data_IF_545340573847
#
_entry.id   IF_545340573847
#
_cell.length_a   1.000
_cell.length_b   1.000
_cell.length_c   1.000
_cell.angle_alpha   90.00
_cell.angle_beta   90.00
_cell.angle_gamma   90.00
#
_symmetry.space_group_name_H-M   'P 1'
#
loop_
_entity.id
_entity.type
_entity.pdbx_description
1 polymer ?
#
# COMPACT_ATOMS: atom_id res chain seq x y z
N UNK A 1 -8.30 -5.24 18.24
CA UNK A 1 -8.36 -5.48 16.69
C UNK A 1 -8.80 -4.16 16.32
N UNK A 2 -8.52 -3.57 15.15
CA UNK A 2 -8.41 -2.11 14.49
C UNK A 2 -9.68 -2.38 13.70
N UNK A 3 -10.89 -1.18 14.00
CA UNK A 3 -12.10 -1.13 13.58
C UNK A 3 -12.12 0.10 12.05
N UNK A 4 -13.25 -0.70 11.25
CA UNK A 4 -12.81 -0.04 9.89
C UNK A 4 -12.79 1.65 9.95
N UNK A 5 -13.59 2.13 10.93
CA UNK A 5 -13.40 3.81 10.89
C UNK A 5 -11.88 4.21 11.12
N UNK A 6 -10.95 3.27 11.96
CA UNK A 6 -9.47 3.76 11.77
C UNK A 6 -8.66 3.11 11.05
N UNK A 7 -8.99 2.41 10.01
CA UNK A 7 -8.61 1.67 8.69
C UNK A 7 -9.00 3.31 8.07
N UNK A 8 -10.13 3.39 7.62
CA UNK A 8 -10.33 4.79 6.90
C UNK A 8 -9.58 5.86 7.18
N UNK A 9 -9.64 5.90 8.53
CA UNK A 9 -8.84 7.61 9.19
C UNK A 9 -7.40 7.45 8.56
N UNK A 10 -6.58 6.46 8.73
CA UNK A 10 -4.86 5.87 8.73
C UNK A 10 -5.40 5.95 7.09
N UNK A 11 -5.95 5.20 6.12
CA UNK A 11 -6.02 5.69 4.69
C UNK A 11 -6.23 7.02 4.12
N UNK A 12 -6.99 7.92 4.89
CA UNK A 12 -7.32 9.61 4.24
C UNK A 12 -6.15 9.84 4.95
N UNK A 13 -4.95 10.15 6.04
CA UNK A 13 -4.24 10.78 5.90
C UNK A 13 -3.02 10.28 5.07
N UNK A 14 -3.21 9.12 4.94
CA UNK A 14 -1.77 8.43 4.07
C UNK A 14 -1.97 8.95 2.66
N UNK A 15 -3.42 8.74 2.50
CA UNK A 15 -3.79 9.16 0.98
C UNK A 15 -3.09 11.05 0.50
N UNK A 16 -3.86 11.59 1.47
CA UNK A 16 -3.29 12.90 1.51
C UNK A 16 -1.73 13.08 1.66
N UNK A 17 -1.24 12.46 2.57
CA UNK A 17 0.19 12.73 2.43
C UNK A 17 1.03 12.10 1.05
N UNK A 18 0.45 11.19 0.69
CA UNK A 18 1.00 10.34 -0.61
C UNK A 18 0.97 11.66 -1.85
N UNK A 19 -0.03 12.19 -2.00
CA UNK A 19 -0.70 12.78 -2.75
C UNK A 19 0.46 14.50 -2.91
N UNK A 20 0.86 14.98 -1.47
CA UNK A 20 1.11 16.01 -1.23
C UNK A 20 2.56 15.39 -1.56
N UNK A 21 3.15 14.08 -1.11
CA UNK A 21 4.62 14.32 -1.43
C UNK A 21 4.55 14.19 -2.83
N UNK A 22 4.20 12.86 -3.72
CA UNK A 22 4.26 12.95 -5.10
C UNK A 22 4.51 14.46 -5.41
N UNK A 23 3.76 15.34 -5.52
CA UNK A 23 3.69 16.80 -6.17
C UNK A 23 4.72 17.35 -5.33
N UNK A 24 5.31 17.52 -4.33
CA UNK A 24 6.57 17.99 -3.72
C UNK A 24 7.99 16.93 -4.58
N UNK A 25 8.05 16.00 -4.95
CA UNK A 25 8.81 15.01 -5.28
C UNK A 25 8.67 15.41 -7.06
N UNK A 26 7.74 15.51 -7.67
CA UNK A 26 7.37 15.81 -8.91
C UNK A 26 8.51 17.32 -9.10
N UNK A 27 8.27 18.27 -8.41
CA UNK A 27 8.74 19.88 -8.05
C UNK A 27 10.10 19.55 -8.29
N UNK A 28 10.54 18.64 -6.82
CA UNK A 28 12.35 19.12 -6.33
C UNK A 28 13.06 18.16 -6.78
N UNK A 29 12.43 16.90 -7.19
CA UNK A 29 13.13 15.33 -7.70
C UNK A 29 12.80 15.31 -9.11
N UNK A 30 13.67 15.84 -9.89
CA UNK A 30 13.59 15.13 -11.43
C UNK A 30 14.09 13.63 -11.20
N UNK A 31 13.42 12.84 -10.51
CA UNK A 31 14.10 11.42 -10.54
C UNK A 31 13.95 10.94 -11.98
N UNK A 32 14.81 10.43 -12.97
CA UNK A 32 14.85 9.69 -13.74
C UNK A 32 13.36 8.57 -13.83
N UNK A 33 12.84 8.68 -15.42
CA UNK A 33 11.67 7.72 -15.06
C UNK A 33 12.32 6.41 -15.38
N UNK A 34 12.37 5.84 -14.38
CA UNK A 34 12.97 4.44 -14.54
C UNK A 34 13.64 3.85 -14.87
N UNK A 35 14.96 3.40 -14.26
CA UNK A 35 16.17 2.77 -14.58
C UNK A 35 16.95 3.16 -15.96
N UNK A 36 18.35 4.04 -15.68
CA UNK A 36 19.28 4.02 -16.53
C UNK A 36 19.60 2.87 -17.05
N UNK A 37 18.86 1.43 -16.97
CA UNK A 37 19.20 0.32 -17.56
C UNK A 37 18.26 -0.46 -18.70
N UNK A 38 17.54 0.86 -19.43
CA UNK A 38 17.26 0.65 -20.70
C UNK A 38 16.03 -0.55 -20.92
N UNK A 39 15.67 -0.94 -19.91
CA UNK A 39 14.75 -2.49 -19.21
C UNK A 39 13.54 -1.34 -19.83
N UNK A 40 12.45 -2.09 -20.81
CA UNK A 40 11.37 -1.16 -21.03
C UNK A 40 10.55 -2.28 -19.85
N UNK A 41 10.09 -1.41 -18.84
CA UNK A 41 9.08 -2.24 -17.86
C UNK A 41 7.48 -1.76 -18.22
N UNK A 42 6.60 -2.39 -18.65
CA UNK A 42 5.06 -2.31 -18.71
C UNK A 42 4.67 -1.27 -17.81
N UNK A 43 4.50 0.08 -18.21
CA UNK A 43 3.84 1.09 -17.36
C UNK A 43 2.35 0.34 -16.88
N UNK A 44 1.90 -0.51 -16.27
CA UNK A 44 0.70 -0.92 -16.16
C UNK A 44 0.78 -0.63 -14.60
N UNK A 45 -0.23 0.01 -13.94
CA UNK A 45 -1.06 0.51 -12.88
C UNK A 45 -1.12 -1.06 -11.97
N UNK A 46 -0.61 -0.76 -10.57
CA UNK A 46 -0.54 -1.97 -9.74
C UNK A 46 -2.55 -2.17 -9.53
N UNK A 47 -2.89 -2.79 -9.12
CA UNK A 47 -4.10 -3.61 -8.39
C UNK A 47 -4.26 -2.38 -6.87
N UNK A 48 -3.26 -1.97 -6.40
CA UNK A 48 -3.27 -1.74 -5.19
C UNK A 48 -2.06 -0.50 -5.68
N UNK A 49 -2.63 0.76 -5.12
CA UNK A 49 -2.15 1.97 -5.14
C UNK A 49 -1.13 2.00 -3.78
N UNK A 50 0.31 2.97 -4.01
CA UNK A 50 0.85 3.29 -2.81
C UNK A 50 0.43 3.47 -1.35
N UNK A 51 -0.92 4.31 -1.51
CA UNK A 51 -1.27 4.41 -0.03
C UNK A 51 -2.14 3.29 0.67
N UNK A 52 -2.67 2.40 -0.62
CA UNK A 52 -2.74 1.24 0.56
C UNK A 52 -2.30 0.51 0.49
N UNK A 53 -1.33 -0.05 0.23
CA UNK A 53 -0.03 -0.57 0.88
C UNK A 53 0.67 0.01 1.86
N UNK A 54 0.71 1.28 1.94
CA UNK A 54 1.25 2.06 2.90
C UNK A 54 -0.21 1.90 4.39
N UNK A 55 -0.90 1.54 4.09
CA UNK A 55 -2.34 1.37 5.18
C UNK A 55 -2.08 -0.06 5.42
N UNK A 56 -1.87 -0.78 4.61
CA UNK A 56 -2.01 -2.23 4.86
C UNK A 56 -0.30 -1.99 5.95
N UNK A 57 0.14 -2.23 5.99
CA UNK A 57 1.53 -1.85 6.84
C UNK A 57 1.33 -1.21 7.76
N UNK A 58 0.63 -0.30 7.72
CA UNK A 58 0.69 1.21 9.19
C UNK A 58 -0.42 -0.08 10.28
N UNK A 59 -1.41 -0.33 10.20
CA UNK A 59 -2.86 -0.76 9.94
C UNK A 59 -1.90 -2.47 11.04
N UNK A 60 -0.96 -2.82 10.54
CA UNK A 60 -0.15 -4.01 10.76
C UNK A 60 0.19 -3.84 12.41
N UNK A 61 0.88 -2.42 12.55
CA UNK A 61 1.06 -2.59 14.17
C UNK A 61 0.23 -2.00 14.74
N UNK A 62 -1.61 -1.73 14.54
CA UNK A 62 -2.35 -1.85 15.93
C UNK A 62 -3.00 -3.42 15.70
N UNK A 63 -2.68 -3.96 14.98
CA UNK A 63 -3.04 -5.38 15.58
C UNK A 63 -2.29 -6.54 16.51
N UNK A 64 -3.38 -7.36 17.28
CA UNK A 64 -1.84 -8.53 17.99
C UNK A 64 -2.03 -9.57 17.23
N UNK A 65 -1.71 -10.12 15.99
CA UNK A 65 -1.04 -10.96 15.16
C UNK A 65 0.15 -11.63 14.97
N UNK A 66 0.48 -12.52 15.42
CA UNK A 66 1.56 -13.40 15.51
C UNK A 66 2.61 -12.70 14.32
N UNK A 67 2.05 -12.33 13.39
CA UNK A 67 3.40 -12.22 12.39
C UNK A 67 2.51 -11.50 10.99
N UNK A 68 3.23 -10.75 10.35
CA UNK A 68 2.53 -10.06 9.20
C UNK A 68 1.57 -11.23 7.96
N UNK A 69 2.06 -12.13 7.58
CA UNK A 69 1.35 -13.41 7.22
C UNK A 69 0.14 -13.38 7.22
N UNK A 70 -0.03 -13.90 9.08
CA UNK A 70 -1.44 -14.08 9.69
C UNK A 70 -2.53 -12.86 9.66
N UNK A 71 -1.85 -11.91 9.60
CA UNK A 71 -2.18 -10.52 9.51
C UNK A 71 -3.15 -10.01 8.04
N UNK A 72 -2.26 -10.84 7.00
CA UNK A 72 -2.74 -9.99 5.85
C UNK A 72 -3.51 -11.08 5.32
N UNK A 73 -3.75 -12.32 5.70
CA UNK A 73 -4.49 -13.22 5.14
C UNK A 73 -5.86 -13.23 6.30
N UNK A 74 -5.85 -13.26 6.94
CA UNK A 74 -6.80 -12.75 8.10
C UNK A 74 -7.88 -11.74 7.95
N UNK A 75 -7.17 -10.53 8.18
CA UNK A 75 -7.87 -9.01 8.01
C UNK A 75 -8.20 -8.85 7.17
N UNK A 76 -6.92 -8.34 6.21
CA UNK A 76 -6.97 -8.03 5.07
C UNK A 76 -8.14 -8.89 3.89
N UNK A 77 -7.54 -9.81 3.85
CA UNK A 77 -8.33 -10.89 2.59
C UNK A 77 -9.57 -11.07 3.35
N UNK A 78 -9.45 -11.26 4.24
CA UNK A 78 -11.04 -11.91 4.94
C UNK A 78 -11.93 -10.42 5.20
N UNK A 79 -11.63 -9.69 6.32
CA UNK A 79 -12.37 -9.05 7.12
C UNK A 79 -12.66 -7.83 6.61
N UNK A 80 -11.40 -7.29 5.96
CA UNK A 80 -11.48 -5.73 5.14
C UNK A 80 -11.40 -6.25 3.20
N UNK A 81 -12.04 -7.17 3.04
CA UNK A 81 -12.24 -7.23 1.84
C UNK A 81 -12.78 -6.79 0.85
N UNK A 82 -13.81 -5.59 1.46
CA UNK A 82 -14.66 -4.81 1.15
C UNK A 82 -14.14 -3.43 1.17
N UNK A 83 -13.17 -3.32 2.06
CA UNK A 83 -12.29 -1.84 1.89
C UNK A 83 -11.21 -2.25 0.76
N UNK A 84 -10.45 -3.55 0.56
CA UNK A 84 -9.54 -3.76 -0.47
C UNK A 84 -9.81 -4.67 -0.99
N UNK A 85 -10.89 -4.30 -2.21
CA UNK A 85 -11.63 -5.43 -3.24
C UNK A 85 -10.28 -5.97 -3.99
N UNK A 86 -9.19 -5.21 -4.41
CA UNK A 86 -8.32 -5.73 -5.36
C UNK A 86 -7.08 -5.83 -4.63
N UNK A 87 -7.28 -6.29 -3.29
CA UNK A 87 -6.29 -7.23 -2.33
C UNK A 87 -5.28 -8.20 -3.29
N UNK A 88 -3.86 -8.32 -3.44
CA UNK A 88 -3.07 -9.28 -4.13
C UNK A 88 -3.21 -10.44 -3.15
N UNK A 89 -2.42 -11.66 -3.82
CA UNK A 89 -2.00 -12.86 -2.97
C UNK A 89 -0.44 -12.00 -2.27
N UNK A 90 -0.58 -12.97 -1.35
CA UNK A 90 0.16 -12.72 0.09
C UNK A 90 1.69 -12.55 -0.57
N UNK A 91 2.21 -13.09 -1.83
CA UNK A 91 3.45 -13.09 -2.22
C UNK A 91 3.45 -12.05 -2.67
N UNK A 92 2.39 -11.88 -3.46
CA UNK A 92 2.93 -10.48 -4.47
C UNK A 92 2.56 -9.23 -3.85
N UNK A 93 2.11 -9.46 -2.72
CA UNK A 93 2.48 -7.88 -1.86
C UNK A 93 3.57 -7.67 -1.47
N UNK A 94 4.40 -8.92 -0.92
CA UNK A 94 5.84 -8.89 -0.33
C UNK A 94 6.48 -8.31 -1.63
N UNK A 95 6.48 -8.78 -2.38
CA UNK A 95 7.06 -8.06 -3.74
C UNK A 95 6.67 -6.86 -4.14
N UNK A 96 5.56 -6.12 -3.49
CA UNK A 96 5.29 -4.60 -3.54
C UNK A 96 5.74 -4.06 -2.42
N UNK A 97 5.96 -4.78 -1.52
CA UNK A 97 6.32 -3.75 -0.37
C UNK A 97 7.66 -2.94 -1.06
N UNK A 98 7.27 -1.82 -0.21
CA UNK A 98 8.42 -0.65 -0.92
C UNK A 98 10.05 -0.92 -0.45
#
# INVERSE_FOLDING_TARGET
>A
MITRDKVTEIFCIIDEFDKNLNEELKKNLRLPSKDGSGKRHRNRKGRLSESEIMTILVCYHFGTYKNFKEYYLSCIQMQLKHDFPDAVSYNRFVELMP
#
